data_IF_609100159118
#
_entry.id   IF_609100159118
#
_cell.length_a   1.000
_cell.length_b   1.000
_cell.length_c   1.000
_cell.angle_alpha   90.00
_cell.angle_beta   90.00
_cell.angle_gamma   90.00
#
_symmetry.space_group_name_H-M   'P 1'
#
loop_
_entity.id
_entity.type
_entity.pdbx_description
1 polymer ?
#
# COMPACT_ATOMS: atom_id res chain seq x y z
N UNK A 1 9.06 -2.52 7.49
CA UNK A 1 9.70 -3.15 7.61
C UNK A 1 10.59 -3.01 6.57
N UNK A 2 10.25 -3.34 5.14
CA UNK A 2 10.63 -3.55 3.66
C UNK A 2 11.62 -2.23 3.47
N UNK A 3 10.59 -1.04 3.82
CA UNK A 3 11.01 -0.02 3.50
C UNK A 3 13.02 0.51 4.16
N UNK A 4 12.23 -0.39 5.68
CA UNK A 4 13.75 -0.04 6.36
C UNK A 4 14.88 -0.50 6.16
N UNK A 5 14.55 -2.31 5.66
CA UNK A 5 15.84 -2.59 5.09
C UNK A 5 16.54 -1.97 3.72
N UNK A 6 15.43 -1.24 2.85
CA UNK A 6 15.75 -1.00 1.66
C UNK A 6 16.55 0.41 1.56
N UNK A 7 16.14 0.65 2.64
CA UNK A 7 16.86 2.66 3.89
C UNK A 7 18.60 2.10 3.68
N UNK A 8 18.29 1.09 4.51
CA UNK A 8 19.86 0.83 5.41
C UNK A 8 20.93 0.04 3.98
N UNK A 9 20.19 -0.77 3.15
CA UNK A 9 21.20 -1.12 2.31
C UNK A 9 21.52 0.65 1.15
N UNK A 10 20.75 1.35 0.91
CA UNK A 10 20.96 2.05 0.15
C UNK A 10 22.11 2.75 0.31
N UNK A 11 21.56 3.50 2.25
CA UNK A 11 22.73 4.53 2.66
C UNK A 11 22.57 4.47 4.60
N UNK A 12 23.26 3.38 4.97
CA UNK A 12 23.58 2.90 6.33
C UNK A 12 23.23 4.22 7.41
N UNK A 13 23.97 5.21 6.74
CA UNK A 13 23.58 6.88 7.67
C UNK A 13 22.58 7.28 7.27
N UNK A 14 22.14 7.39 6.51
CA UNK A 14 20.43 7.62 5.94
C UNK A 14 19.40 6.67 7.07
N UNK A 15 19.89 5.59 6.80
CA UNK A 15 19.03 4.78 8.61
C UNK A 15 19.39 5.30 9.83
N UNK A 16 20.61 5.74 9.79
CA UNK A 16 20.50 6.14 11.16
C UNK A 16 19.88 7.40 11.57
N UNK A 17 19.87 8.16 10.62
CA UNK A 17 19.60 9.48 10.79
C UNK A 17 17.80 9.59 11.33
N UNK A 18 17.05 8.46 10.14
CA UNK A 18 15.69 8.34 10.05
C UNK A 18 14.99 7.65 11.06
N UNK A 19 16.08 6.25 11.50
CA UNK A 19 15.02 5.29 12.36
C UNK A 19 15.73 5.62 14.06
N UNK A 20 17.78 5.60 14.24
CA UNK A 20 17.85 6.08 15.36
C UNK A 20 17.71 7.54 15.79
N UNK A 21 18.07 8.20 15.00
CA UNK A 21 17.94 9.95 15.71
C UNK A 21 16.10 10.23 14.92
N UNK A 22 15.63 9.52 15.06
CA UNK A 22 14.36 9.96 14.53
C UNK A 22 13.91 11.26 13.34
N UNK A 23 15.18 11.75 12.71
CA UNK A 23 14.79 12.70 12.03
C UNK A 23 14.04 12.71 10.60
N UNK A 24 13.07 13.39 10.64
CA UNK A 24 12.04 13.33 10.10
C UNK A 24 12.34 14.15 8.81
N UNK A 25 12.87 13.65 7.88
CA UNK A 25 12.64 14.27 6.08
C UNK A 25 11.00 15.22 5.93
N UNK A 26 11.34 16.36 5.33
CA UNK A 26 10.19 16.66 4.81
C UNK A 26 9.91 16.21 3.78
N UNK A 27 8.18 15.11 3.95
CA UNK A 27 7.65 14.60 3.23
C UNK A 27 7.43 14.80 1.35
N UNK A 28 8.03 14.56 0.77
CA UNK A 28 7.81 14.67 -0.89
C UNK A 28 6.34 14.97 -0.86
N UNK A 29 5.95 16.03 -1.87
CA UNK A 29 4.95 15.64 -2.75
C UNK A 29 4.31 14.48 -3.55
N UNK A 30 5.06 13.71 -3.56
CA UNK A 30 4.89 12.02 -4.45
C UNK A 30 4.54 10.99 -3.00
N UNK A 31 5.03 11.47 -1.82
CA UNK A 31 4.55 10.77 -0.71
C UNK A 31 3.48 10.64 -0.17
N UNK A 32 3.11 12.04 -0.10
CA UNK A 32 1.61 12.23 -0.14
C UNK A 32 0.26 12.13 -1.19
N UNK A 33 0.82 11.82 -2.52
CA UNK A 33 0.35 11.30 -3.33
C UNK A 33 0.08 9.81 -3.50
N UNK A 34 1.16 9.21 -2.97
CA UNK A 34 1.05 7.53 -2.66
C UNK A 34 0.13 7.72 -1.72
N UNK A 35 0.23 8.33 -0.17
CA UNK A 35 -0.64 7.82 0.60
C UNK A 35 -1.76 8.10 0.07
N UNK A 36 -2.37 9.10 -0.08
CA UNK A 36 -3.97 9.81 -0.67
C UNK A 36 -4.56 8.26 -1.42
N UNK A 37 -3.52 8.16 -2.49
CA UNK A 37 -4.25 7.01 -3.79
C UNK A 37 -4.49 5.57 -2.50
N UNK A 38 -3.28 5.36 -1.80
CA UNK A 38 -3.82 4.13 -0.96
C UNK A 38 -4.76 4.39 0.13
N UNK A 39 -4.89 5.26 0.89
CA UNK A 39 -6.08 5.54 2.25
C UNK A 39 -7.35 5.38 1.81
N UNK A 40 -7.08 6.05 0.23
CA UNK A 40 -8.41 5.75 -0.83
C UNK A 40 -9.41 4.53 -0.74
N UNK A 41 -8.06 3.51 -1.60
CA UNK A 41 -8.42 2.18 -1.93
C UNK A 41 -8.71 1.79 -0.92
N UNK A 42 -8.00 1.73 0.49
CA UNK A 42 -8.35 0.89 1.86
C UNK A 42 -9.48 0.69 2.42
N UNK A 43 -10.23 2.75 1.83
CA UNK A 43 -11.79 3.00 1.99
C UNK A 43 -12.40 1.84 1.32
N UNK A 44 -12.42 1.98 0.26
CA UNK A 44 -13.19 1.06 -0.65
C UNK A 44 -13.10 -0.55 -0.75
N UNK A 45 -11.77 -0.93 0.43
CA UNK A 45 -11.47 -1.82 0.39
C UNK A 45 -12.52 -2.34 1.86
N UNK A 46 -12.36 -1.37 2.95
CA UNK A 46 -13.56 -1.62 3.73
C UNK A 46 -15.08 -1.75 3.55
N UNK A 47 -15.31 -1.32 2.83
CA UNK A 47 -16.64 -1.25 2.44
C UNK A 47 -17.26 -2.17 1.68
N UNK A 48 -16.48 -3.27 0.77
CA UNK A 48 -16.10 -4.16 0.37
C UNK A 48 -16.59 -5.61 1.43
N UNK A 49 -15.42 -5.27 2.59
CA UNK A 49 -15.60 -6.11 3.42
C UNK A 49 -16.42 -6.52 4.78
N UNK A 50 -17.28 -5.34 4.59
CA UNK A 50 -18.51 -4.78 5.32
C UNK A 50 -19.74 -5.00 4.55
N UNK A 51 -19.52 -5.93 2.81
CA UNK A 51 -20.94 -6.08 2.37
C UNK A 51 -21.18 -4.82 1.76
N UNK A 52 -20.63 -3.62 2.23
CA UNK A 52 -21.40 -2.35 1.64
C UNK A 52 -21.13 -2.06 0.02
N UNK A 53 -20.88 -3.19 -0.91
CA UNK A 53 -20.56 -2.73 -2.14
C UNK A 53 -21.24 -1.82 -3.08
N UNK A 54 -22.55 -1.76 -2.63
CA UNK A 54 -23.71 -0.84 -2.62
C UNK A 54 -22.98 0.67 -2.78
N UNK A 55 -21.89 0.98 -1.50
CA UNK A 55 -21.58 2.52 -1.64
C UNK A 55 -20.57 2.96 -2.92
N UNK A 56 -19.86 1.70 -2.80
CA UNK A 56 -18.82 1.95 -4.47
C UNK A 56 -19.32 2.54 -5.41
N UNK A 57 -19.65 3.93 -5.21
CA UNK A 57 -20.01 4.90 -6.17
C UNK A 57 -18.97 5.71 -6.56
N UNK A 58 -18.84 6.28 -7.59
CA UNK A 58 -18.25 7.23 -8.07
C UNK A 58 -18.02 8.43 -7.07
N UNK A 59 -19.39 8.79 -6.90
CA UNK A 59 -19.81 9.89 -5.95
C UNK A 59 -19.12 9.56 -4.51
N UNK A 60 -19.32 8.45 -4.22
CA UNK A 60 -18.62 8.22 -3.01
C UNK A 60 -17.20 8.34 -2.43
N UNK A 61 -16.74 7.71 -3.97
CA UNK A 61 -14.95 7.61 -3.63
C UNK A 61 -14.24 8.57 -3.78
N UNK A 62 -15.52 9.79 -4.53
CA UNK A 62 -14.64 10.70 -5.04
C UNK A 62 -14.49 11.72 -3.81
N UNK A 63 -15.78 11.36 -2.23
CA UNK A 63 -16.39 12.08 -0.85
C UNK A 63 -15.40 11.63 -0.16
N UNK A 64 -14.61 10.24 -0.31
CA UNK A 64 -13.68 9.46 0.51
C UNK A 64 -12.34 10.28 0.00
N UNK A 65 -11.87 9.93 -0.76
CA UNK A 65 -10.77 11.29 -1.77
C UNK A 65 -10.63 12.01 -1.04
N UNK A 66 -11.72 13.39 -1.34
CA UNK A 66 -11.62 14.32 -0.65
C UNK A 66 -11.54 14.60 1.15
N UNK A 67 -12.16 13.60 1.61
CA UNK A 67 -11.95 13.39 3.11
C UNK A 67 -10.63 13.36 3.64
N UNK A 68 -10.14 12.41 2.77
CA UNK A 68 -8.56 11.57 3.06
C UNK A 68 -7.73 13.05 2.78
N UNK A 69 -8.10 13.56 1.45
CA UNK A 69 -6.93 14.78 1.20
C UNK A 69 -6.77 15.94 1.89
N UNK A 70 -8.23 16.23 2.45
CA UNK A 70 -8.47 17.30 3.55
C UNK A 70 -7.69 16.80 5.31
N UNK A 71 -7.77 15.22 5.26
CA UNK A 71 -6.83 14.73 6.46
C UNK A 71 -5.47 14.99 6.30
N UNK A 72 -5.09 14.66 5.25
CA UNK A 72 -3.31 14.61 4.99
C UNK A 72 -2.83 15.88 5.23
N UNK A 73 -3.40 16.92 4.45
CA UNK A 73 -2.96 18.16 4.34
C UNK A 73 -2.42 18.63 5.38
N UNK A 74 -3.55 18.87 6.89
CA UNK A 74 -3.63 18.97 7.54
C UNK A 74 -2.17 18.48 8.78
N UNK A 75 -2.56 17.33 8.35
CA UNK A 75 -1.32 16.33 9.13
C UNK A 75 0.07 16.42 8.77
N UNK A 76 -0.18 16.73 7.25
CA UNK A 76 1.58 17.08 6.75
C UNK A 76 2.19 18.36 6.11
N UNK A 77 1.14 19.28 6.57
CA UNK A 77 1.46 20.32 6.18
C UNK A 77 1.42 20.45 4.71
N UNK A 78 1.50 19.52 3.75
CA UNK A 78 2.13 19.70 2.32
C UNK A 78 0.60 19.41 1.23
N UNK A 79 0.56 19.89 0.38
CA UNK A 79 -0.28 20.23 -0.59
C UNK A 79 0.16 19.39 -1.96
N UNK A 80 -0.86 18.49 -2.68
CA UNK A 80 -0.72 18.51 -4.51
C UNK A 80 -1.73 19.52 -5.12
N UNK A 81 -0.46 19.83 -6.17
CA UNK A 81 -0.99 21.16 -7.10
C UNK A 81 -2.30 20.13 -7.77
N UNK A 82 -3.08 21.23 -8.25
CA UNK A 82 -4.15 20.38 -8.76
C UNK A 82 -4.34 19.10 -9.90
N UNK A 83 -3.38 19.20 -10.66
CA UNK A 83 -3.09 18.14 -11.81
C UNK A 83 -2.55 17.21 -10.88
N UNK A 84 -2.20 16.90 -10.28
CA UNK A 84 -1.66 15.82 -9.58
C UNK A 84 -2.63 15.38 -8.69
N UNK A 85 -3.57 15.80 -7.68
CA UNK A 85 -4.34 15.77 -6.98
C UNK A 85 -5.49 14.93 -8.14
N UNK A 86 -5.52 15.57 -9.31
CA UNK A 86 -7.05 15.04 -10.43
C UNK A 86 -6.04 13.71 -10.78
N UNK A 87 -4.91 13.71 -10.92
CA UNK A 87 -4.09 12.18 -11.13
C UNK A 87 -4.27 11.44 -10.54
N UNK A 88 -4.10 11.29 -9.37
CA UNK A 88 -4.32 10.78 -7.77
C UNK A 88 -6.24 10.13 -7.77
N UNK A 89 -6.75 10.76 -7.85
CA UNK A 89 -8.03 10.64 -8.05
C UNK A 89 -8.66 9.67 -8.90
N UNK A 90 -7.84 10.02 -10.37
CA UNK A 90 -8.14 9.25 -11.42
C UNK A 90 -7.51 7.51 -11.42
N UNK A 91 -6.04 7.69 -10.61
CA UNK A 91 -5.50 5.74 -10.32
C UNK A 91 -6.90 5.40 -9.67
N UNK A 92 -7.58 6.21 -8.90
CA UNK A 92 -8.54 5.42 -7.59
C UNK A 92 -9.06 4.82 -8.55
N UNK A 93 -10.12 6.26 -9.24
CA UNK A 93 -11.27 5.23 -10.01
C UNK A 93 -11.00 4.39 -11.47
N UNK A 94 -10.11 4.47 -12.07
CA UNK A 94 -9.56 3.30 -13.09
C UNK A 94 -9.40 1.62 -12.24
N UNK A 95 -8.73 1.95 -10.54
CA UNK A 95 -8.80 0.63 -9.86
C UNK A 95 -10.18 -0.05 -9.81
N UNK A 96 -11.53 1.11 -9.22
CA UNK A 96 -12.71 0.51 -9.02
C UNK A 96 -13.10 0.02 -10.05
N UNK A 97 -13.19 1.17 -11.12
CA UNK A 97 -13.60 0.44 -12.91
C UNK A 97 -12.54 -1.10 -13.10
N UNK A 98 -11.57 -0.90 -12.72
CA UNK A 98 -10.85 -2.79 -13.28
C UNK A 98 -11.41 -3.78 -12.05
N UNK A 99 -12.13 -3.37 -11.43
CA UNK A 99 -12.62 -4.74 -11.11
C UNK A 99 -14.06 -4.97 -11.31
N UNK A 100 -14.71 -3.94 -12.05
CA UNK A 100 -15.82 -4.58 -12.50
C UNK A 100 -16.99 -4.91 -11.88
N UNK A 101 -16.86 -4.51 -10.65
CA UNK A 101 -18.25 -4.78 -9.33
C UNK A 101 -17.89 -5.65 -8.44
N UNK A 102 -16.75 -6.46 -8.87
CA UNK A 102 -16.14 -7.86 -8.62
C UNK A 102 -15.19 -7.75 -7.06
N UNK A 103 -16.07 -8.03 -5.75
CA UNK A 103 -15.08 -7.65 -4.11
C UNK A 103 -15.51 -8.89 -3.60
N UNK A 104 -15.62 -10.05 -3.85
CA UNK A 104 -15.81 -10.68 -3.53
C UNK A 104 -14.79 -11.65 -3.14
N UNK A 105 -13.97 -11.80 -3.80
CA UNK A 105 -12.17 -12.58 -3.60
C UNK A 105 -11.51 -11.42 -2.75
N UNK A 106 -11.81 -10.63 -1.58
CA UNK A 106 -11.40 -9.60 -1.02
C UNK A 106 -11.34 -10.37 0.48
N UNK A 107 -10.19 -10.88 0.68
CA UNK A 107 -10.74 -11.93 2.48
C UNK A 107 -9.66 -10.39 3.38
N UNK A 108 -8.52 -9.83 3.33
CA UNK A 108 -8.29 -8.29 4.10
C UNK A 108 -7.93 -7.43 3.25
N UNK A 109 -7.76 -6.65 3.63
CA UNK A 109 -6.85 -5.05 3.64
C UNK A 109 -6.87 -5.11 4.89
N UNK A 110 -5.34 -3.88 4.44
CA UNK A 110 -4.42 -3.29 4.91
C UNK A 110 -3.94 -4.29 6.63
N UNK A 111 -2.98 -5.21 6.53
CA UNK A 111 -3.19 -6.36 7.18
C UNK A 111 -1.82 -6.07 7.78
N UNK A 112 -1.28 -5.89 9.14
CA UNK A 112 -0.60 -5.90 10.14
C UNK A 112 0.06 -7.49 9.95
N UNK A 113 0.94 -7.67 9.66
CA UNK A 113 1.69 -8.86 9.82
C UNK A 113 3.17 -9.13 10.33
N UNK A 114 3.53 -10.00 11.32
CA UNK A 114 4.62 -9.76 11.93
C UNK A 114 5.19 -11.79 12.22
N UNK A 115 6.76 -11.82 12.09
CA UNK A 115 6.71 -12.48 12.27
C UNK A 115 8.09 -12.37 13.91
N UNK A 116 8.17 -13.04 14.44
CA UNK A 116 8.63 -13.25 15.72
C UNK A 116 10.01 -14.23 15.80
N UNK A 117 10.96 -13.89 15.66
CA UNK A 117 11.78 -14.95 16.03
C UNK A 117 12.92 -14.82 16.98
N UNK A 118 13.80 -15.71 17.73
CA UNK A 118 14.64 -15.12 19.15
C UNK A 118 15.33 -14.54 19.10
N UNK A 119 15.80 -14.11 17.46
CA UNK A 119 17.35 -12.88 17.49
C UNK A 119 16.31 -11.53 16.79
N UNK A 120 15.27 -11.80 16.46
CA UNK A 120 14.82 -10.54 15.60
C UNK A 120 12.91 -10.77 15.60
N UNK A 121 12.29 -9.44 15.16
CA UNK A 121 10.82 -9.30 14.47
C UNK A 121 10.82 -8.29 13.01
N UNK A 122 10.56 -9.69 12.63
CA UNK A 122 9.73 -9.02 11.16
C UNK A 122 8.26 -8.27 11.32
N UNK A 123 8.21 -7.07 10.82
CA UNK A 123 6.85 -6.65 10.74
C UNK A 123 6.79 -5.80 9.58
N UNK A 124 5.17 -6.17 9.15
CA UNK A 124 4.77 -5.65 7.56
C UNK A 124 3.29 -5.27 7.33
N UNK A 125 3.10 -4.20 6.59
CA UNK A 125 1.69 -4.24 6.16
C UNK A 125 1.49 -4.45 4.95
N UNK A 126 0.57 -5.59 4.51
CA UNK A 126 0.19 -6.23 3.26
C UNK A 126 -0.92 -5.22 2.85
N UNK A 127 -1.17 -4.73 2.06
CA UNK A 127 -2.53 -3.14 1.49
C UNK A 127 -3.55 -4.87 1.48
N UNK A 128 -3.55 -6.06 0.10
CA UNK A 128 -4.40 -6.40 0.21
C UNK A 128 -4.27 -8.14 0.39
N UNK A 129 -5.17 -8.74 0.56
CA UNK A 129 -4.87 -10.39 0.93
C UNK A 129 -6.34 -11.12 -0.04
N UNK A 130 -6.40 -11.18 -1.13
CA UNK A 130 -7.39 -11.76 -1.56
C UNK A 130 -7.24 -13.20 -2.09
N UNK A 131 -8.65 -13.54 -2.09
CA UNK A 131 -8.18 -15.43 -3.28
C UNK A 131 -9.53 -15.95 -2.78
N UNK A 132 -9.67 -17.63 -2.43
CA UNK A 132 -10.84 -18.59 -2.16
C UNK A 132 -9.65 -19.50 -1.06
N UNK A 133 -10.49 -20.59 0.02
CA UNK A 133 -10.09 -21.22 0.59
C UNK A 133 -8.59 -21.20 1.17
N UNK A 134 -7.66 -21.99 0.85
CA UNK A 134 -6.05 -22.19 1.14
C UNK A 134 -5.49 -21.73 0.49
N UNK A 135 -5.50 -21.07 -0.53
CA UNK A 135 -4.47 -20.42 -1.78
C UNK A 135 -4.98 -18.79 -1.88
N UNK A 136 -3.65 -17.73 -1.33
CA UNK A 136 -4.03 -16.34 -1.25
C UNK A 136 -3.34 -15.85 -2.13
N UNK A 137 -3.48 -14.50 -2.66
CA UNK A 137 -2.88 -13.53 -3.11
C UNK A 137 -2.62 -12.41 -2.61
N UNK A 138 -1.66 -11.90 -2.49
CA UNK A 138 -0.83 -10.64 -1.80
C UNK A 138 -0.98 -9.38 -3.07
N UNK A 139 -1.94 -8.80 -3.00
CA UNK A 139 -1.38 -7.33 -3.72
C UNK A 139 -1.10 -6.16 -3.26
N UNK A 140 0.15 -5.32 -3.19
CA UNK A 140 0.97 -4.53 -2.83
C UNK A 140 0.86 -3.55 -4.10
N UNK A 141 -0.42 -2.06 -3.39
CA UNK A 141 -0.28 -1.32 -4.75
C UNK A 141 0.89 0.10 -4.79
N UNK A 142 0.98 0.00 -5.88
CA UNK A 142 2.08 1.22 -6.60
C UNK A 142 1.56 2.43 -6.88
N UNK A 143 1.52 3.65 -6.20
CA UNK A 143 1.47 4.38 -6.98
C UNK A 143 2.31 4.99 -8.16
N UNK A 144 3.08 4.83 -8.03
CA UNK A 144 4.11 5.45 -8.86
C UNK A 144 3.82 5.04 -10.60
N UNK A 145 4.37 5.06 -11.51
CA UNK A 145 4.62 4.83 -13.19
C UNK A 145 5.03 3.54 -13.32
N UNK A 146 4.09 2.51 -14.13
CA UNK A 146 4.67 1.24 -14.33
C UNK A 146 6.10 0.80 -14.90
N UNK A 147 7.10 0.35 -14.00
CA UNK A 147 8.26 0.00 -14.64
C UNK A 147 8.19 -1.02 -15.45
N UNK A 148 9.48 -0.24 -16.00
CA UNK A 148 9.91 -1.01 -17.65
C UNK A 148 10.72 -1.89 -16.95
N UNK A 149 10.44 -3.36 -17.51
CA UNK A 149 11.12 -4.74 -17.67
C UNK A 149 12.50 -4.44 -17.60
N UNK A 150 12.92 -3.90 -18.55
CA UNK A 150 14.51 -4.27 -18.94
C UNK A 150 15.15 -3.23 -17.97
N UNK A 151 14.54 -1.89 -17.91
CA UNK A 151 15.02 -0.76 -17.50
C UNK A 151 15.24 -0.13 -15.96
N UNK A 152 14.24 -0.62 -15.68
CA UNK A 152 13.48 -0.97 -14.00
C UNK A 152 13.89 -2.21 -13.36
N UNK A 153 14.92 -2.77 -13.25
CA UNK A 153 15.75 -4.42 -12.94
C UNK A 153 15.55 -4.13 -11.67
N UNK A 154 16.21 -3.31 -11.46
CA UNK A 154 16.43 -3.05 -10.17
C UNK A 154 15.23 -3.16 -8.82
N UNK A 155 14.39 -2.09 -9.13
CA UNK A 155 12.95 -1.14 -8.93
C UNK A 155 12.14 -2.88 -8.70
N UNK A 156 11.87 -3.66 -9.72
CA UNK A 156 11.80 -5.17 -10.17
C UNK A 156 11.86 -5.86 -8.80
N UNK A 157 13.56 -6.02 -8.92
CA UNK A 157 14.30 -6.99 -7.91
C UNK A 157 13.74 -6.81 -6.20
N UNK A 158 13.03 -5.13 -5.78
CA UNK A 158 12.93 -4.65 -4.75
C UNK A 158 11.43 -5.31 -4.58
N UNK A 159 10.75 -4.77 -5.47
CA UNK A 159 9.67 -5.21 -5.35
C UNK A 159 9.16 -6.74 -5.13
N UNK A 160 9.66 -7.45 -6.04
CA UNK A 160 9.87 -9.65 -5.62
C UNK A 160 9.96 -9.58 -4.32
N UNK A 161 11.04 -8.87 -3.84
CA UNK A 161 11.59 -9.59 -2.42
C UNK A 161 10.61 -8.93 -1.46
N UNK A 162 10.25 -8.45 -1.71
CA UNK A 162 8.77 -7.18 -0.64
C UNK A 162 7.79 -8.57 -0.84
N UNK A 163 7.01 -8.52 -2.10
CA UNK A 163 6.33 -9.88 -2.02
C UNK A 163 6.41 -10.79 -1.51
N UNK A 164 7.96 -11.38 -1.45
CA UNK A 164 8.38 -12.54 -1.03
C UNK A 164 8.28 -12.66 0.74
N UNK A 165 8.98 -11.70 1.33
CA UNK A 165 8.87 -11.64 2.60
C UNK A 165 7.67 -11.36 2.88
N UNK A 166 6.54 -10.69 2.74
CA UNK A 166 5.29 -10.75 2.65
C UNK A 166 4.31 -12.01 2.53
N UNK A 167 4.75 -13.45 1.44
CA UNK A 167 4.34 -14.27 1.39
C UNK A 167 4.65 -15.04 2.35
N UNK A 168 6.09 -14.75 2.76
CA UNK A 168 6.63 -15.78 3.77
C UNK A 168 5.99 -15.56 5.04
N UNK A 169 5.23 -14.09 5.80
CA UNK A 169 4.87 -13.60 6.80
C UNK A 169 3.51 -14.02 6.56
N UNK A 170 2.84 -14.13 5.74
CA UNK A 170 1.25 -14.45 5.43
C UNK A 170 1.10 -16.21 6.19
N UNK A 171 2.07 -16.31 5.01
CA UNK A 171 1.83 -18.51 5.57
C UNK A 171 2.08 -18.56 6.21
N UNK A 172 3.16 -18.09 7.22
CA UNK A 172 4.07 -18.79 9.04
C UNK A 172 2.39 -18.36 9.69
N UNK A 173 1.64 -17.00 9.55
CA UNK A 173 0.61 -16.68 10.28
C UNK A 173 -0.55 -17.43 10.00
N UNK A 174 -0.94 -17.78 8.53
CA UNK A 174 -2.36 -17.90 8.35
C UNK A 174 -2.41 -19.70 8.40
N UNK A 175 -1.30 -19.97 7.69
CA UNK A 175 -1.02 -21.45 6.96
C UNK A 175 -1.71 -21.89 5.77
N UNK A 176 -2.21 -20.56 5.16
CA UNK A 176 -2.59 -20.37 3.60
C UNK A 176 -1.57 -20.58 2.92
N UNK A 177 -1.68 -21.08 1.74
CA UNK A 177 -0.45 -20.94 0.65
C UNK A 177 -0.27 -19.81 -0.23
N UNK A 178 -0.01 -18.74 -0.47
CA UNK A 178 0.50 -17.62 -1.34
C UNK A 178 1.24 -17.94 -2.46
N UNK A 179 -0.04 -18.02 -3.54
CA UNK A 179 0.11 -18.10 -4.72
C UNK A 179 0.77 -16.84 -6.13
#
# INVERSE_FOLDING_TARGET
FTSHITVYETCALQYKFYKELEFMPVRANAMLFGTLVHETIEDIHRAALRHEEQTITEENVRRWFDSNYVSLTKTEHTYLAGPQREAALKQVLRYVERQHGDWSQIQQAEVDVSLVKPDYIIEGKVDLIRGEGDTVEIVDFKSQRKPDMVKDREQLERYRRQLHIYAHLVEERTGQKVS
#
